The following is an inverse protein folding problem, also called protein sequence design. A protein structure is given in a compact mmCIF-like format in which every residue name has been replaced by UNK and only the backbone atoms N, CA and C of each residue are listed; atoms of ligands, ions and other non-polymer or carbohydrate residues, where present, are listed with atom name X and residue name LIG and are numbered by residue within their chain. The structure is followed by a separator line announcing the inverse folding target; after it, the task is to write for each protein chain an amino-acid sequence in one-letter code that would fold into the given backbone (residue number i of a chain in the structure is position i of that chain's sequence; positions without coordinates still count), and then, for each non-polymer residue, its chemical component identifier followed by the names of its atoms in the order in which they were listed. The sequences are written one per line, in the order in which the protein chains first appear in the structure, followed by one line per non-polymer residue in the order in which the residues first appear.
data_IF_814627941110
#
_entry.id   IF_814627941110
#
_cell.length_a   1.000
_cell.length_b   1.000
_cell.length_c   1.000
_cell.angle_alpha   90.00
_cell.angle_beta   90.00
_cell.angle_gamma   90.00
#
_symmetry.space_group_name_H-M   'P 1'
#
loop_
_entity.id
_entity.type
_entity.pdbx_description
1 polymer ?
#
# COMPACT_ATOMS: atom_id res chain seq x y z
N UNK A 1 25.21 -1.22 1.34
CA UNK A 1 23.95 -2.05 0.83
C UNK A 1 22.74 -1.38 1.11
N UNK A 2 22.13 -1.06 0.37
CA UNK A 2 20.96 -0.31 0.48
C UNK A 2 19.47 -1.15 1.04
N UNK A 3 19.87 -1.38 2.06
CA UNK A 3 18.10 -2.01 2.81
C UNK A 3 16.65 -2.01 2.41
N UNK A 4 17.02 -1.04 0.87
CA UNK A 4 15.34 -0.22 1.11
C UNK A 4 14.46 -1.28 -0.01
N UNK A 5 13.74 -1.82 0.62
CA UNK A 5 12.59 -3.17 0.30
C UNK A 5 11.58 -2.46 -0.18
N UNK A 6 11.10 -1.43 -0.46
CA UNK A 6 10.41 -0.64 -1.33
C UNK A 6 10.60 0.99 -1.78
N UNK A 7 10.45 1.25 -2.64
CA UNK A 7 10.87 2.87 -3.41
C UNK A 7 9.92 3.42 -2.66
N UNK A 8 8.31 3.48 -2.25
CA UNK A 8 7.46 4.04 -1.93
C UNK A 8 6.73 3.32 -0.64
N UNK A 9 6.45 4.29 0.61
CA UNK A 9 5.64 3.58 1.52
C UNK A 9 4.68 4.76 1.79
N UNK A 10 3.26 4.38 1.84
CA UNK A 10 1.97 5.27 1.87
C UNK A 10 1.92 5.13 3.27
N UNK A 11 1.91 6.27 4.03
CA UNK A 11 2.07 6.54 5.47
C UNK A 11 0.45 6.61 5.72
N UNK A 12 -0.77 6.19 6.38
CA UNK A 12 -2.44 6.68 6.50
C UNK A 12 -3.05 6.21 5.23
N UNK A 13 -2.49 5.11 5.04
CA UNK A 13 -3.54 4.81 3.25
C UNK A 13 -4.48 4.75 3.64
N UNK A 14 -5.44 4.16 4.82
CA UNK A 14 -6.41 4.10 5.00
C UNK A 14 -7.47 5.12 5.31
N UNK A 15 -6.62 6.61 5.68
CA UNK A 15 -7.43 7.76 5.70
C UNK A 15 -8.18 8.47 4.47
N UNK A 16 -8.67 8.97 3.86
CA UNK A 16 -9.74 9.64 3.06
C UNK A 16 -8.97 9.50 1.64
N UNK A 17 -7.65 10.80 1.89
CA UNK A 17 -6.48 10.64 0.56
C UNK A 17 -6.23 9.30 0.41
N UNK A 18 -5.70 9.05 1.50
CA UNK A 18 -4.67 7.21 1.14
C UNK A 18 -5.41 6.34 0.81
N UNK A 19 -6.75 6.40 0.65
CA UNK A 19 -7.20 5.29 0.03
C UNK A 19 -7.44 5.63 -1.20
N UNK A 20 -7.31 6.97 -1.78
CA UNK A 20 -7.21 7.32 -3.27
C UNK A 20 -6.09 6.87 -3.90
N UNK A 21 -5.48 7.29 -3.01
CA UNK A 21 -3.54 6.99 -3.25
C UNK A 21 -3.32 5.91 -3.64
N UNK A 22 -3.74 5.04 -2.94
CA UNK A 22 -3.32 3.67 -2.65
C UNK A 22 -3.90 2.96 -4.17
N UNK A 23 -5.34 3.46 -4.25
CA UNK A 23 -5.97 2.69 -5.72
C UNK A 23 -5.47 3.29 -6.95
N UNK A 24 -4.88 4.87 -6.75
CA UNK A 24 -4.33 5.02 -7.83
C UNK A 24 -2.87 4.33 -8.41
N UNK A 25 -2.13 4.04 -6.90
CA UNK A 25 -1.10 3.71 -7.21
C UNK A 25 -0.94 2.52 -7.90
N UNK A 26 -2.06 1.55 -7.03
CA UNK A 26 -2.25 0.05 -7.79
C UNK A 26 -2.94 0.03 -9.14
N UNK A 27 -3.50 0.99 -9.48
CA UNK A 27 -3.73 1.24 -11.18
C UNK A 27 -2.72 1.36 -11.82
N UNK A 28 -1.96 2.82 -11.78
CA UNK A 28 -0.88 3.25 -12.55
C UNK A 28 0.58 2.17 -12.32
N UNK A 29 0.27 1.48 -11.38
CA UNK A 29 2.09 0.36 -11.76
C UNK A 29 1.73 -0.60 -10.87
N UNK A 30 0.65 -1.23 -12.29
CA UNK A 30 0.40 -2.64 -12.47
C UNK A 30 1.30 -3.75 -13.06
N UNK A 31 2.37 -2.94 -13.68
CA UNK A 31 3.62 -3.56 -13.91
C UNK A 31 4.75 -4.48 -13.64
N UNK A 32 4.35 -3.64 -12.15
CA UNK A 32 5.73 -4.59 -11.12
C UNK A 32 6.79 -2.98 -11.83
N UNK A 33 7.02 -2.15 -12.22
CA UNK A 33 7.45 -1.08 -12.50
C UNK A 33 8.02 -0.13 -10.97
N UNK A 34 7.22 -0.28 -9.89
CA UNK A 34 7.40 -0.19 -8.59
C UNK A 34 7.07 -1.00 -7.51
N UNK A 35 8.14 -0.80 -6.74
CA UNK A 35 8.29 -1.76 -5.14
C UNK A 35 7.44 -0.70 -4.48
N UNK A 36 5.96 -0.90 -3.73
CA UNK A 36 5.30 -0.31 -2.55
C UNK A 36 4.60 -1.02 -1.72
N UNK A 37 4.71 -0.56 -0.07
CA UNK A 37 3.92 -0.58 0.30
C UNK A 37 2.85 0.57 1.45
N UNK A 38 1.50 -0.38 1.63
CA UNK A 38 0.86 0.89 3.04
C UNK A 38 1.03 0.25 4.41
N UNK A 39 1.21 1.56 4.97
CA UNK A 39 1.21 1.71 6.94
C UNK A 39 0.45 2.31 7.27
N UNK A 40 -0.12 1.82 8.19
CA UNK A 40 -1.30 2.62 8.83
C UNK A 40 -1.40 2.01 10.56
N UNK A 41 -2.28 2.92 11.29
CA UNK A 41 -2.06 2.08 12.95
C UNK A 41 -3.22 0.94 12.99
N UNK A 42 -4.37 0.85 12.02
CA UNK A 42 -5.32 0.09 12.64
C UNK A 42 -5.32 -0.82 11.33
N UNK A 43 -4.56 -2.14 11.96
CA UNK A 43 -4.16 -3.83 11.12
C UNK A 43 -5.63 -4.10 10.53
N UNK A 44 -6.65 -4.06 10.79
CA UNK A 44 -8.21 -4.00 10.41
C UNK A 44 -8.48 -3.15 9.35
N UNK A 45 -8.43 -1.77 9.25
CA UNK A 45 -8.52 -1.34 8.49
C UNK A 45 -7.30 -1.34 7.48
N UNK A 46 -6.39 -1.87 7.34
CA UNK A 46 -5.08 -2.12 6.40
C UNK A 46 -5.91 -3.52 5.50
N UNK A 47 -6.17 -4.12 6.16
CA UNK A 47 -6.50 -5.91 5.69
C UNK A 47 -7.89 -5.15 4.81
N UNK A 48 -8.70 -4.76 5.34
CA UNK A 48 -9.90 -4.67 4.70
C UNK A 48 -9.05 -3.62 3.58
N UNK A 49 -8.85 -2.72 3.26
CA UNK A 49 -8.05 -2.00 2.25
C UNK A 49 -7.16 -2.79 1.45
N UNK A 50 -6.38 -3.71 1.87
CA UNK A 50 -5.58 -4.63 0.93
C UNK A 50 -6.57 -5.72 0.11
N UNK A 51 -7.45 -6.08 0.69
CA UNK A 51 -8.72 -6.82 -0.11
C UNK A 51 -9.43 -6.42 -1.12
N UNK A 52 -9.37 -5.17 -0.73
CA UNK A 52 -10.29 -4.56 -1.82
C UNK A 52 -9.67 -3.82 -2.94
N UNK A 53 -8.22 -3.53 -2.92
CA UNK A 53 -7.71 -2.80 -3.91
C UNK A 53 -6.74 -4.64 -4.22
N UNK A 54 -6.89 -6.43 -3.91
CA UNK A 54 -6.44 -7.13 -4.25
C UNK A 54 -5.25 -7.39 -3.84
N UNK A 55 -4.19 -6.39 -3.35
CA UNK A 55 -3.37 -6.59 -2.37
C UNK A 55 -2.75 -7.63 -1.92
N UNK A 56 -0.86 -7.56 -1.97
CA UNK A 56 -0.50 -8.76 -1.17
C UNK A 56 -0.47 -8.83 0.41
N UNK A 57 -0.09 -9.79 1.08
CA UNK A 57 -0.04 -10.17 2.57
C UNK A 57 0.22 -8.37 3.16
N UNK A 58 -0.09 -8.34 4.46
CA UNK A 58 0.33 -7.42 5.29
C UNK A 58 1.13 -7.91 6.16
N UNK A 59 2.77 -7.40 6.41
CA UNK A 59 3.96 -7.54 7.11
C UNK A 59 2.93 -6.59 8.53
N UNK A 60 3.98 -7.47 9.40
CA UNK A 60 3.28 -6.88 10.67
C UNK A 60 4.89 -6.27 11.45
#
# INVERSE_FOLDING_TARGET
MNDQKYDIIIFGATSFVGQIMTRYIKQKFNDNSLSWAIAGRSKEKLKKLTKEINGSEIET
#
